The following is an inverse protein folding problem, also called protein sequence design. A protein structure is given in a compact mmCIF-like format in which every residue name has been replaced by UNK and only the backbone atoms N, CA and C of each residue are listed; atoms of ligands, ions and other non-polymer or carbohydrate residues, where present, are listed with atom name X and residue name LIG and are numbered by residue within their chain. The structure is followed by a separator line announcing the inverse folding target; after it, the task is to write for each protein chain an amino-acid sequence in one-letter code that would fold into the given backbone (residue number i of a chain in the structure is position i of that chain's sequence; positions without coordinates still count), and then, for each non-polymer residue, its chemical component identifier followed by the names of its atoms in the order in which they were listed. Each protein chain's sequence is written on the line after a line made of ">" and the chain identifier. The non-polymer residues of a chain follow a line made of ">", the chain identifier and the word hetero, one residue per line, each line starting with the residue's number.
data_IF_493137613797
#
_entry.id   IF_493137613797
#
_cell.length_a   1.000
_cell.length_b   1.000
_cell.length_c   1.000
_cell.angle_alpha   90.00
_cell.angle_beta   90.00
_cell.angle_gamma   90.00
#
_symmetry.space_group_name_H-M   'P 1'
#
loop_
_entity.id
_entity.type
_entity.pdbx_description
1 polymer ?
#
# COMPACT_ATOMS: atom_id res chain seq x y z
N UNK A 1 5.08 -7.46 -16.90
CA UNK A 1 6.70 -6.99 -16.96
C UNK A 1 6.91 -5.50 -16.90
N UNK A 2 7.16 -4.94 -16.01
CA UNK A 2 6.98 -3.37 -15.83
C UNK A 2 8.73 -2.87 -16.39
N UNK A 3 8.08 -2.48 -18.45
CA UNK A 3 9.77 -2.08 -18.85
C UNK A 3 9.83 -0.43 -18.54
N UNK A 4 11.07 -0.42 -18.25
CA UNK A 4 11.38 1.00 -17.96
C UNK A 4 12.97 1.23 -19.00
N UNK A 5 12.19 2.10 -19.86
CA UNK A 5 13.46 2.42 -20.71
C UNK A 5 13.22 4.28 -20.47
N UNK A 6 14.35 4.91 -20.40
CA UNK A 6 14.38 6.21 -20.14
C UNK A 6 14.36 6.93 -21.59
N UNK A 7 13.56 8.22 -21.87
CA UNK A 7 12.94 8.80 -23.35
C UNK A 7 14.22 9.96 -23.38
N UNK A 8 14.24 10.28 -24.51
CA UNK A 8 15.31 11.02 -25.29
C UNK A 8 14.96 12.07 -24.73
N UNK A 9 16.03 13.17 -24.15
CA UNK A 9 15.90 14.30 -23.34
C UNK A 9 15.35 13.87 -22.22
N UNK A 10 14.69 13.33 -21.74
CA UNK A 10 14.96 13.23 -20.12
C UNK A 10 15.52 13.29 -19.23
N UNK A 11 14.96 14.63 -18.22
CA UNK A 11 16.45 14.46 -17.16
C UNK A 11 16.37 12.95 -16.31
N UNK A 12 17.39 12.80 -15.35
CA UNK A 12 17.80 11.28 -14.64
C UNK A 12 16.85 11.52 -13.78
N UNK A 13 16.58 12.62 -12.88
CA UNK A 13 16.08 12.32 -12.08
C UNK A 13 14.09 12.11 -12.27
N UNK A 14 13.82 12.61 -13.23
CA UNK A 14 12.12 12.71 -13.71
C UNK A 14 12.12 11.22 -14.01
N UNK A 15 13.38 10.43 -14.79
CA UNK A 15 12.91 8.94 -14.82
C UNK A 15 13.13 8.51 -13.57
N UNK A 16 14.07 8.74 -12.70
CA UNK A 16 13.99 7.95 -11.76
C UNK A 16 12.42 8.40 -10.81
N UNK A 17 11.85 9.07 -10.86
CA UNK A 17 10.26 9.60 -9.98
C UNK A 17 9.38 8.99 -10.66
N UNK A 18 9.45 8.73 -11.89
CA UNK A 18 8.31 7.71 -12.69
C UNK A 18 8.87 6.50 -12.62
N UNK A 19 9.82 5.95 -12.47
CA UNK A 19 10.13 4.81 -12.30
C UNK A 19 9.66 4.18 -10.74
N UNK A 20 9.87 5.07 -9.50
CA UNK A 20 9.33 4.99 -8.30
C UNK A 20 7.72 4.59 -8.18
N UNK A 21 6.92 5.66 -8.65
CA UNK A 21 5.64 5.47 -8.92
C UNK A 21 5.09 4.88 -9.58
N UNK A 22 6.03 4.04 -10.49
CA UNK A 22 5.30 3.21 -11.22
C UNK A 22 5.88 2.06 -10.54
N UNK A 23 6.59 1.70 -9.95
CA UNK A 23 7.04 0.17 -9.27
C UNK A 23 5.89 0.47 -8.06
N UNK A 24 5.80 1.42 -7.64
CA UNK A 24 4.61 1.47 -5.82
C UNK A 24 3.26 1.34 -6.82
N UNK A 25 2.86 2.09 -7.69
CA UNK A 25 1.53 1.42 -8.34
C UNK A 25 1.38 0.16 -8.97
N UNK A 26 2.25 -0.59 -9.31
CA UNK A 26 2.47 -1.91 -10.02
C UNK A 26 2.31 -3.40 -8.36
N UNK A 27 2.34 -2.61 -7.72
CA UNK A 27 2.39 -3.61 -6.33
C UNK A 27 3.41 -4.69 -6.39
N UNK A 28 3.97 -5.02 -7.36
CA UNK A 28 5.15 -6.10 -7.33
C UNK A 28 5.76 -6.45 -6.05
N UNK A 29 6.64 -5.07 -5.97
CA UNK A 29 7.27 -5.54 -4.31
C UNK A 29 6.52 -6.07 -3.27
N UNK A 30 5.41 -5.32 -3.29
CA UNK A 30 4.54 -5.98 -2.02
C UNK A 30 4.13 -7.46 -2.29
N UNK A 31 4.04 -8.37 -3.61
CA UNK A 31 3.67 -9.38 -3.97
C UNK A 31 4.95 -10.11 -3.47
N UNK A 32 6.14 -9.68 -4.09
CA UNK A 32 7.15 -10.53 -3.61
C UNK A 32 7.20 -10.66 -2.03
N UNK A 33 7.43 -9.28 -1.18
CA UNK A 33 7.44 -9.42 -0.28
C UNK A 33 6.66 -10.61 0.22
N UNK A 34 5.26 -10.28 0.46
CA UNK A 34 3.69 -11.00 0.78
C UNK A 34 4.08 -12.35 0.34
N UNK A 35 4.80 -13.13 -1.05
CA UNK A 35 5.23 -14.23 -0.89
C UNK A 35 6.61 -15.01 -0.75
N UNK A 36 7.32 -13.87 -0.23
CA UNK A 36 8.72 -14.39 0.57
C UNK A 36 8.70 -15.67 1.40
N UNK A 37 8.09 -15.74 2.09
CA UNK A 37 7.55 -17.03 3.62
C UNK A 37 5.93 -17.59 2.93
N UNK A 38 6.55 -18.89 3.36
CA UNK A 38 4.98 -19.75 3.24
C UNK A 38 4.19 -19.09 4.41
N UNK A 39 3.13 -19.19 4.11
CA UNK A 39 2.02 -18.58 4.76
C UNK A 39 0.68 -18.96 4.61
N UNK A 40 0.57 -19.86 6.01
CA UNK A 40 -0.60 -20.60 6.00
C UNK A 40 -1.82 -20.25 5.91
N UNK A 41 -3.21 -20.50 5.29
CA UNK A 41 -4.66 -20.41 5.59
C UNK A 41 -4.75 -19.79 6.99
N UNK A 42 -5.41 -18.73 7.35
CA UNK A 42 -6.34 -18.66 8.73
C UNK A 42 -6.98 -19.81 9.22
N UNK A 43 -7.00 -20.20 10.30
CA UNK A 43 -7.89 -20.67 11.07
C UNK A 43 -8.97 -19.85 11.20
N UNK A 44 -10.14 -20.81 11.84
CA UNK A 44 -11.75 -19.84 12.26
C UNK A 44 -11.88 -19.21 13.02
N UNK A 45 -11.24 -19.36 13.61
CA UNK A 45 -10.21 -18.00 15.04
C UNK A 45 -10.12 -16.86 14.80
N UNK A 46 -8.74 -17.00 13.83
CA UNK A 46 -8.17 -15.97 13.35
C UNK A 46 -9.07 -15.06 12.32
N UNK A 47 -9.64 -16.10 11.37
CA UNK A 47 -10.85 -15.09 10.66
C UNK A 47 -12.09 -14.28 11.05
N UNK A 48 -12.11 -14.86 12.62
CA UNK A 48 -13.39 -13.92 13.47
C UNK A 48 -12.42 -12.53 14.45
N UNK A 49 -11.13 -13.04 14.85
CA UNK A 49 -10.88 -12.20 15.46
C UNK A 49 -10.48 -10.56 14.29
N UNK A 50 -9.65 -11.43 13.19
CA UNK A 50 -9.41 -10.29 12.15
C UNK A 50 -10.74 -9.60 11.67
N UNK A 51 -11.72 -10.21 11.14
CA UNK A 51 -12.82 -9.30 11.30
C UNK A 51 -13.20 -8.50 12.08
N UNK A 52 -13.27 -8.68 13.87
CA UNK A 52 -13.68 -7.70 14.71
C UNK A 52 -12.72 -7.02 14.86
N UNK A 53 -11.09 -6.83 14.69
CA UNK A 53 -10.67 -6.00 14.56
C UNK A 53 -10.70 -5.11 13.45
N UNK A 54 -10.77 -5.48 12.41
CA UNK A 54 -10.70 -4.39 11.35
C UNK A 54 -12.47 -3.89 11.08
N UNK A 55 -13.60 -4.62 11.84
CA UNK A 55 -14.76 -3.17 11.99
C UNK A 55 -14.65 -2.12 12.92
N UNK A 56 -14.28 -2.85 14.16
CA UNK A 56 -13.66 -2.07 15.28
C UNK A 56 -12.82 -0.86 14.37
N UNK A 57 -11.38 -0.88 13.50
CA UNK A 57 -10.64 -0.19 13.50
C UNK A 57 -11.64 1.31 11.85
N UNK A 58 -12.51 0.20 11.08
CA UNK A 58 -13.48 0.86 10.19
C UNK A 58 -14.43 1.53 11.22
N UNK A 59 -14.94 1.78 12.18
CA UNK A 59 -15.88 2.48 13.31
C UNK A 59 -14.98 3.69 13.51
N UNK A 60 -13.84 3.30 14.22
CA UNK A 60 -12.78 4.17 14.54
C UNK A 60 -12.26 5.15 13.27
N UNK A 61 -12.34 4.77 12.55
CA UNK A 61 -11.57 5.73 11.24
C UNK A 61 -12.90 6.67 10.64
N UNK A 62 -14.38 6.23 10.82
CA UNK A 62 -15.67 6.75 10.75
C UNK A 62 -15.46 7.72 11.57
N UNK A 63 -15.50 7.69 12.63
CA UNK A 63 -15.98 8.78 13.92
C UNK A 63 -14.32 9.47 13.63
N UNK A 64 -13.76 9.43 13.82
CA UNK A 64 -12.52 10.60 12.73
C UNK A 64 -12.63 11.12 11.94
N UNK A 65 -13.33 10.48 11.33
CA UNK A 65 -13.91 11.80 9.75
C UNK A 65 -14.88 12.18 9.76
N UNK A 66 -15.78 11.53 10.74
CA UNK A 66 -17.07 12.70 10.62
C UNK A 66 -16.73 13.69 12.33
N UNK A 67 -15.55 13.76 12.89
CA UNK A 67 -15.17 14.85 13.51
C UNK A 67 -13.93 15.46 13.38
N UNK A 68 -13.94 15.82 12.34
CA UNK A 68 -12.56 15.83 11.98
C UNK A 68 -11.18 15.94 11.95
N UNK A 69 -11.22 14.92 12.73
CA UNK A 69 -10.07 14.44 13.14
C UNK A 69 -9.04 13.29 13.01
N UNK A 70 -9.91 13.05 11.70
CA UNK A 70 -8.97 11.98 10.72
C UNK A 70 -7.79 12.95 10.22
N UNK A 71 -6.51 12.28 10.69
CA UNK A 71 -5.07 12.62 10.55
C UNK A 71 -4.87 12.42 9.05
N UNK A 72 -4.76 13.22 8.07
CA UNK A 72 -4.27 13.10 6.64
C UNK A 72 -3.36 12.38 6.44
N UNK A 73 -3.47 11.58 6.59
CA UNK A 73 -2.24 10.29 5.99
C UNK A 73 -1.19 11.36 5.24
N UNK A 74 0.09 12.21 5.80
CA UNK A 74 0.71 13.12 5.11
C UNK A 74 1.44 12.12 3.71
N UNK A 75 1.12 12.07 2.95
CA UNK A 75 1.24 11.43 2.08
C UNK A 75 2.61 11.33 2.30
N UNK A 76 3.21 10.24 2.59
CA UNK A 76 5.03 10.22 1.98
C UNK A 76 5.16 10.78 1.09
N UNK A 77 6.21 12.00 0.53
CA UNK A 77 6.95 12.45 -0.26
C UNK A 77 7.39 11.04 -0.84
N UNK A 78 7.51 11.10 -1.55
CA UNK A 78 8.38 10.20 -2.54
C UNK A 78 7.77 8.70 -2.85
#
# INVERSE_FOLDING_TARGET
>A
MVEFKRKKGENFESFLRRFNKTLIKSRKLNEVRKRKYITHKKNKSQQKEYALISRQMREKKEYLRKTGKLKEETKGRW
#
